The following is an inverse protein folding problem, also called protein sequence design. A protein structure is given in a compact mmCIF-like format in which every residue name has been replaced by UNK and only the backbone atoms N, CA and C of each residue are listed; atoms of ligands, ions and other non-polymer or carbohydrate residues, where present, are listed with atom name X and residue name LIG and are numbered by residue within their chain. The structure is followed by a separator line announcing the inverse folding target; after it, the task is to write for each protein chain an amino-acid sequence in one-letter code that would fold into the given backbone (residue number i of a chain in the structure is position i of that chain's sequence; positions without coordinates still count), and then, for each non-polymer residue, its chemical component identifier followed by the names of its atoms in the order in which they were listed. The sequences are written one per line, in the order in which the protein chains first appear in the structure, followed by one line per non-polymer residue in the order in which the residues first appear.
data_IF_183812833777
#
_entry.id   IF_183812833777
#
_cell.length_a   1.000
_cell.length_b   1.000
_cell.length_c   1.000
_cell.angle_alpha   90.00
_cell.angle_beta   90.00
_cell.angle_gamma   90.00
#
_symmetry.space_group_name_H-M   'P 1'
#
loop_
_entity.id
_entity.type
_entity.pdbx_description
1 polymer ?
#
# COMPACT_ATOMS: atom_id res chain seq x y z
N UNK A 1 -16.38 -5.59 -7.54
CA UNK A 1 -16.81 -4.66 -6.34
C UNK A 1 -18.32 -3.87 -6.66
N UNK A 2 -19.15 -3.54 -5.92
CA UNK A 2 -20.54 -2.53 -6.10
C UNK A 2 -20.77 -1.58 -5.05
N UNK A 3 -21.09 -0.60 -5.32
CA UNK A 3 -21.75 0.46 -4.46
C UNK A 3 -22.83 1.02 -4.19
N UNK A 4 -23.62 0.92 -3.59
CA UNK A 4 -25.19 0.86 -3.37
C UNK A 4 -25.78 2.34 -3.27
N UNK A 5 -24.85 3.43 -3.05
CA UNK A 5 -24.56 4.75 -2.25
C UNK A 5 -23.74 5.63 -3.71
N UNK A 6 -24.10 6.82 -3.57
CA UNK A 6 -23.58 7.71 -4.48
C UNK A 6 -22.31 7.95 -3.74
N UNK A 7 -22.20 8.55 -2.64
CA UNK A 7 -20.91 8.55 -1.41
C UNK A 7 -20.28 7.28 -1.57
N UNK A 8 -20.77 6.03 -1.49
CA UNK A 8 -20.03 5.29 -1.14
C UNK A 8 -19.07 5.13 -2.22
N UNK A 9 -19.68 5.41 -3.73
CA UNK A 9 -19.08 4.88 -4.74
C UNK A 9 -17.71 6.24 -4.82
N UNK A 10 -17.72 7.32 -4.85
CA UNK A 10 -17.11 8.24 -4.34
C UNK A 10 -15.87 8.29 -3.45
N UNK A 11 -16.36 7.63 -2.47
CA UNK A 11 -15.23 7.41 -1.02
C UNK A 11 -14.32 6.46 -1.82
N UNK A 12 -15.05 5.07 -1.97
CA UNK A 12 -13.79 4.26 -2.30
C UNK A 12 -13.07 4.38 -3.71
N UNK A 13 -13.30 5.16 -4.21
CA UNK A 13 -12.66 5.93 -5.48
C UNK A 13 -12.07 6.91 -4.84
N UNK A 14 -12.16 7.36 -4.38
CA UNK A 14 -11.18 8.40 -3.80
C UNK A 14 -9.85 7.85 -2.86
N UNK A 15 -10.34 6.61 -2.55
CA UNK A 15 -9.64 6.26 -0.76
C UNK A 15 -8.92 5.41 -2.46
N UNK A 16 -9.03 4.81 -2.99
CA UNK A 16 -8.13 3.89 -4.14
C UNK A 16 -7.15 5.08 -4.76
N UNK A 17 -7.34 6.10 -5.41
CA UNK A 17 -6.60 7.06 -5.37
C UNK A 17 -5.45 7.47 -4.57
N UNK A 18 -5.82 7.71 -3.54
CA UNK A 18 -5.01 8.12 -2.39
C UNK A 18 -4.23 6.92 -1.88
N UNK A 19 -4.69 5.54 -1.80
CA UNK A 19 -3.74 4.58 -1.61
C UNK A 19 -2.44 4.50 -2.88
N UNK A 20 -3.16 4.53 -4.03
CA UNK A 20 -1.81 4.66 -4.86
C UNK A 20 -0.98 5.96 -5.08
N UNK A 21 -1.35 7.24 -4.79
CA UNK A 21 -0.43 8.45 -4.69
C UNK A 21 0.47 7.82 -3.47
N UNK A 22 -0.06 7.59 -2.23
CA UNK A 22 0.34 7.52 -1.41
C UNK A 22 1.74 6.10 -1.73
N UNK A 23 1.12 5.09 -1.61
CA UNK A 23 2.26 3.84 -2.21
C UNK A 23 3.33 4.35 -3.30
N UNK A 24 2.96 5.15 -4.21
CA UNK A 24 3.70 5.79 -5.33
C UNK A 24 4.65 6.68 -4.56
N UNK A 25 4.47 7.59 -4.18
CA UNK A 25 5.61 7.99 -3.04
C UNK A 25 6.43 7.44 -2.06
N UNK A 26 5.72 5.90 -1.12
CA UNK A 26 6.85 5.49 -0.56
C UNK A 26 7.58 4.82 -1.69
N UNK A 27 7.23 4.30 -2.39
CA UNK A 27 8.47 3.56 -3.37
C UNK A 27 9.07 4.52 -4.06
N UNK A 28 8.89 5.68 -4.35
CA UNK A 28 9.97 6.66 -5.66
C UNK A 28 10.83 7.07 -4.53
N UNK A 29 10.54 7.62 -2.87
CA UNK A 29 11.27 7.84 -1.97
C UNK A 29 12.08 6.48 -1.44
N UNK A 30 11.64 5.16 -1.64
CA UNK A 30 12.55 4.46 -0.71
C UNK A 30 12.36 3.89 0.78
N UNK A 31 11.06 4.95 0.84
CA UNK A 31 10.94 4.76 2.19
C UNK A 31 10.88 3.28 3.12
N UNK A 32 10.07 2.43 2.09
CA UNK A 32 9.66 1.12 2.54
C UNK A 32 11.26 0.19 3.12
N UNK A 33 12.35 0.81 2.56
CA UNK A 33 13.59 0.02 2.82
C UNK A 33 14.04 0.40 4.57
N UNK A 34 13.56 1.33 4.56
CA UNK A 34 13.92 1.92 6.16
C UNK A 34 14.29 1.41 7.48
N UNK A 35 12.79 0.08 7.72
CA UNK A 35 13.17 -0.83 8.54
C UNK A 35 14.00 -1.77 8.60
N UNK A 36 14.85 -2.12 7.26
CA UNK A 36 16.01 -2.61 7.06
C UNK A 36 16.74 -2.12 7.75
N UNK A 37 17.19 -0.41 7.21
CA UNK A 37 18.17 -0.02 7.26
C UNK A 37 18.81 0.21 8.54
N UNK A 38 17.49 0.36 10.14
CA UNK A 38 17.32 0.43 11.12
C UNK A 38 17.89 -0.96 12.12
N UNK A 39 17.15 -2.12 11.29
CA UNK A 39 17.86 -3.32 11.98
C UNK A 39 19.62 -3.84 11.18
N UNK A 40 19.75 -3.15 10.32
CA UNK A 40 21.29 -3.49 10.19
C UNK A 40 22.11 -2.68 11.09
N UNK A 41 22.03 -1.40 11.03
CA UNK A 41 22.33 -0.41 12.21
C UNK A 41 22.57 -0.75 13.52
N UNK A 42 21.58 -1.40 13.66
CA UNK A 42 21.31 -2.23 15.64
C UNK A 42 22.30 -3.28 15.23
N UNK A 43 22.42 -3.90 14.66
CA UNK A 43 23.19 -5.70 14.74
C UNK A 43 24.66 -5.05 14.48
N UNK A 44 24.90 -3.68 13.86
CA UNK A 44 26.05 -3.53 13.38
C UNK A 44 26.73 -2.24 14.97
N UNK A 45 25.96 -1.64 15.35
CA UNK A 45 25.92 -1.34 16.53
C UNK A 45 25.86 -2.29 17.87
N UNK A 46 25.43 -3.53 17.73
CA UNK A 46 25.50 -4.34 18.93
C UNK A 46 26.95 -5.32 18.79
N UNK A 47 27.14 -5.29 17.74
CA UNK A 47 28.33 -5.81 17.26
C UNK A 47 30.05 -5.09 17.71
N UNK A 48 29.52 -3.77 18.06
CA UNK A 48 30.71 -2.81 18.37
C UNK A 48 30.44 -2.68 19.82
N UNK A 49 29.44 -2.79 20.75
CA UNK A 49 29.35 -2.71 22.02
C UNK A 49 29.67 -4.14 22.35
N UNK A 50 30.24 -5.36 22.13
CA UNK A 50 30.75 -6.50 22.22
C UNK A 50 32.26 -6.57 22.19
N UNK A 51 32.55 -6.79 23.96
CA UNK A 51 33.93 -6.62 23.94
C UNK A 51 35.42 -7.22 23.23
N UNK A 52 36.71 -7.43 23.55
CA UNK A 52 36.88 -7.74 23.33
C UNK A 52 37.64 -8.94 22.91
N UNK A 53 36.50 -9.75 23.96
CA UNK A 53 36.58 -10.96 24.82
C UNK A 53 36.10 -12.00 23.27
N UNK A 54 35.27 -11.38 22.35
CA UNK A 54 34.51 -12.23 21.27
C UNK A 54 35.66 -12.50 19.94
N UNK A 55 37.08 -12.26 20.20
CA UNK A 55 37.64 -12.55 18.92
C UNK A 55 37.35 -11.58 17.55
N UNK A 56 37.48 -11.95 16.49
CA UNK A 56 37.27 -11.31 15.19
C UNK A 56 35.90 -11.04 15.21
N UNK A 57 35.77 -9.46 15.32
CA UNK A 57 34.18 -9.09 15.25
C UNK A 57 33.95 -8.55 13.89
N UNK A 58 34.58 -9.21 12.71
CA UNK A 58 34.28 -8.95 11.47
C UNK A 58 33.04 -10.35 11.00
N UNK A 59 33.81 -11.50 11.39
CA UNK A 59 33.43 -12.91 11.06
C UNK A 59 32.70 -13.04 12.25
N UNK A 60 31.89 -12.17 13.01
CA UNK A 60 30.60 -12.48 13.98
C UNK A 60 29.47 -11.98 13.33
N UNK A 61 30.21 -10.42 12.84
CA UNK A 61 29.10 -9.75 12.04
C UNK A 61 28.33 -10.66 11.01
N UNK A 62 29.12 -10.75 10.06
CA UNK A 62 28.62 -11.14 8.64
C UNK A 62 27.65 -12.17 9.47
N UNK A 63 27.65 -13.36 9.66
CA UNK A 63 26.37 -14.57 9.85
C UNK A 63 25.08 -13.52 10.67
N UNK A 64 25.55 -13.08 11.70
CA UNK A 64 24.34 -12.29 11.92
C UNK A 64 23.53 -11.34 11.55
N UNK A 65 24.20 -10.54 10.38
CA UNK A 65 23.82 -9.44 9.80
C UNK A 65 22.87 -10.47 8.47
N UNK A 66 23.45 -11.22 7.82
CA UNK A 66 22.93 -11.96 6.59
C UNK A 66 21.04 -12.88 7.68
N UNK A 67 21.74 -13.18 9.05
CA UNK A 67 20.62 -13.31 9.75
C UNK A 67 19.11 -12.81 9.29
N UNK A 68 19.72 -11.68 10.07
CA UNK A 68 18.90 -10.30 10.21
C UNK A 68 17.89 -10.13 9.03
N UNK A 69 18.85 -10.08 7.87
CA UNK A 69 18.31 -9.57 6.49
C UNK A 69 17.14 -10.74 5.90
N UNK A 70 17.78 -12.18 5.85
CA UNK A 70 16.35 -12.92 5.43
C UNK A 70 15.19 -12.87 5.44
N UNK A 71 14.63 -12.47 6.73
CA UNK A 71 13.55 -12.35 6.94
C UNK A 71 12.67 -11.46 6.20
N UNK A 72 13.49 -10.26 6.78
CA UNK A 72 12.69 -8.73 6.27
C UNK A 72 12.81 -8.30 4.70
N UNK A 73 13.63 -9.37 4.47
CA UNK A 73 13.82 -9.31 2.68
C UNK A 73 12.98 -10.35 1.75
N UNK A 74 12.48 -11.17 2.26
CA UNK A 74 11.11 -11.92 1.91
C UNK A 74 10.07 -11.01 1.94
N UNK A 75 9.34 -10.41 3.12
CA UNK A 75 8.16 -9.88 3.66
C UNK A 75 7.98 -8.59 2.61
N UNK A 76 9.60 -8.03 2.41
CA UNK A 76 9.36 -6.90 1.24
C UNK A 76 9.11 -7.60 -0.08
N UNK A 77 9.39 -8.61 -0.12
CA UNK A 77 9.50 -9.32 -1.64
C UNK A 77 7.92 -9.59 -1.93
N UNK A 78 7.43 -10.50 -0.84
CA UNK A 78 6.04 -10.74 -1.23
C UNK A 78 4.76 -10.00 -0.35
N UNK A 79 4.91 -8.95 0.54
CA UNK A 79 3.60 -8.22 1.18
C UNK A 79 4.02 -6.46 0.50
N UNK A 80 5.28 -6.13 -0.19
CA UNK A 80 5.14 -4.30 -0.50
C UNK A 80 5.05 -4.38 -1.89
N UNK A 81 5.92 -5.26 -2.35
CA UNK A 81 5.59 -5.34 -4.10
C UNK A 81 4.22 -5.89 -4.70
N UNK A 82 4.09 -4.93 -5.68
CA UNK A 82 2.39 -5.28 -6.13
C UNK A 82 2.65 -6.09 -7.20
N UNK A 83 2.36 -7.20 -6.98
CA UNK A 83 2.73 -8.28 -7.97
C UNK A 83 1.30 -8.03 -8.95
N UNK A 84 -0.04 -7.61 -8.27
CA UNK A 84 -0.94 -7.51 -9.44
C UNK A 84 -1.34 -5.77 -9.41
N UNK A 85 -1.30 -5.37 -10.31
CA UNK A 85 -1.63 -4.21 -10.48
C UNK A 85 -3.22 -4.54 -10.24
N UNK A 86 -4.29 -3.62 -9.54
CA UNK A 86 -5.62 -3.68 -9.39
C UNK A 86 -6.04 -2.76 -10.03
N UNK A 87 -6.56 -2.47 -10.85
CA UNK A 87 -7.53 -1.42 -11.24
C UNK A 87 -8.89 -1.10 -11.00
N UNK A 88 -9.22 -0.22 -10.27
CA UNK A 88 -10.74 0.37 -10.09
C UNK A 88 -11.60 0.77 -11.06
N UNK A 89 -10.93 0.90 -12.25
CA UNK A 89 -11.63 1.64 -13.32
C UNK A 89 -12.86 1.48 -13.71
N UNK A 90 -13.61 0.05 -13.10
CA UNK A 90 -14.74 -0.68 -13.67
C UNK A 90 -15.95 -1.08 -12.87
N UNK A 91 -15.93 0.12 -11.27
CA UNK A 91 -16.55 -0.47 -10.21
C UNK A 91 -17.79 0.31 -10.39
N UNK A 92 -18.81 -0.63 -10.15
CA UNK A 92 -20.16 -1.15 -10.82
C UNK A 92 -21.06 -0.60 -9.64
N UNK A 93 -22.11 0.76 -9.83
CA UNK A 93 -23.32 1.18 -9.04
C UNK A 93 -23.96 0.48 -9.55
N UNK A 94 -24.68 -0.34 -7.94
CA UNK A 94 -25.53 -1.26 -7.57
C UNK A 94 -27.10 -0.75 -7.70
N UNK A 95 -28.15 -0.05 -8.16
CA UNK A 95 -29.29 0.06 -8.40
C UNK A 95 -30.29 -1.02 -8.29
N UNK A 96 -29.57 -2.19 -7.65
CA UNK A 96 -31.32 -3.35 -7.98
C UNK A 96 -31.96 -2.70 -6.56
N UNK A 97 -31.56 -2.50 -5.72
CA UNK A 97 -32.29 -2.44 -4.56
C UNK A 97 -32.79 -1.21 -4.00
N UNK A 98 -32.40 0.09 -5.28
CA UNK A 98 -33.52 0.85 -5.14
C UNK A 98 -34.78 1.08 -5.95
N UNK A 99 -34.65 0.02 -7.19
CA UNK A 99 -35.38 -0.64 -7.76
C UNK A 99 -36.54 -1.59 -7.25
N UNK A 100 -36.36 -2.10 -6.37
CA UNK A 100 -36.99 -2.76 -5.33
C UNK A 100 -37.88 -1.91 -4.31
N UNK A 101 -37.61 -0.94 -4.37
CA UNK A 101 -38.24 0.00 -3.08
C UNK A 101 -38.75 1.33 -4.34
N UNK A 102 -39.19 1.02 -5.34
CA UNK A 102 -39.67 1.97 -6.49
C UNK A 102 -39.05 3.42 -6.54
N UNK A 103 -37.94 3.37 -5.89
CA UNK A 103 -37.01 4.62 -5.71
C UNK A 103 -36.20 4.65 -6.91
N UNK A 104 -36.45 5.81 -8.35
CA UNK A 104 -34.80 6.26 -9.20
C UNK A 104 -33.95 7.28 -8.56
N UNK A 105 -32.93 6.45 -8.22
CA UNK A 105 -31.90 7.29 -7.85
C UNK A 105 -30.93 7.95 -8.80
N UNK A 106 -30.14 8.80 -9.36
CA UNK A 106 -29.23 8.97 -10.31
C UNK A 106 -28.41 8.35 -10.29
N UNK A 107 -27.60 8.01 -11.41
CA UNK A 107 -26.55 7.25 -11.61
C UNK A 107 -25.28 8.34 -11.34
N UNK A 108 -24.32 7.70 -10.76
CA UNK A 108 -22.82 8.45 -10.33
C UNK A 108 -22.64 9.54 -11.49
N UNK A 109 -22.87 8.96 -12.61
CA UNK A 109 -22.36 9.77 -14.36
C UNK A 109 -23.71 11.38 -14.52
N UNK A 110 -24.99 10.29 -13.85
CA UNK A 110 -25.92 11.38 -14.14
C UNK A 110 -26.51 12.40 -12.84
N UNK A 111 -25.50 12.44 -11.66
CA UNK A 111 -25.93 13.29 -10.83
C UNK A 111 -25.42 14.61 -10.46
N UNK A 112 -25.57 15.41 -9.66
CA UNK A 112 -24.59 16.50 -9.74
C UNK A 112 -23.53 16.12 -8.96
N UNK A 113 -22.86 15.17 -8.88
CA UNK A 113 -21.82 14.65 -8.86
C UNK A 113 -20.66 14.45 -10.20
N UNK A 114 -21.41 14.67 -11.28
CA UNK A 114 -20.43 13.92 -12.70
C UNK A 114 -19.13 14.83 -13.14
N UNK A 115 -19.31 15.70 -12.40
CA UNK A 115 -17.55 16.47 -12.95
C UNK A 115 -16.44 15.69 -12.13
N UNK A 116 -16.73 15.29 -10.52
CA UNK A 116 -15.97 14.75 -9.60
C UNK A 116 -15.82 13.43 -9.92
N UNK A 117 -17.13 12.62 -10.67
CA UNK A 117 -16.30 11.45 -11.15
C UNK A 117 -15.73 11.00 -11.92
N UNK A 118 -15.79 12.22 -13.13
CA UNK A 118 -15.37 12.17 -14.17
C UNK A 118 -13.90 12.24 -14.26
N UNK A 119 -13.55 13.64 -13.38
CA UNK A 119 -12.12 13.56 -12.61
C UNK A 119 -11.21 12.82 -12.32
N UNK A 120 -12.26 11.99 -11.03
CA UNK A 120 -11.27 10.77 -10.73
C UNK A 120 -11.80 10.02 -11.78
N UNK A 121 -12.05 9.52 -12.57
CA UNK A 121 -11.83 8.22 -13.44
C UNK A 121 -11.01 8.66 -14.55
N UNK A 122 -10.24 9.64 -14.31
CA UNK A 122 -8.80 9.80 -15.36
C UNK A 122 -7.61 9.77 -14.34
N UNK A 123 -7.64 9.48 -13.07
CA UNK A 123 -6.66 9.57 -12.39
C UNK A 123 -6.17 8.58 -11.44
N UNK A 124 -6.79 7.25 -12.40
CA UNK A 124 -6.70 5.83 -11.73
C UNK A 124 -5.31 5.19 -12.44
#
# INVERSE_FOLDING_TARGET
MTANSIIEYILVFFGWVLNNAMWNIIFGTGLYLLPLVFKCTAVWLKTREEGFDEGNKGMLLQPRLEHALYVPYLVILFCVLPVVPVDISAMKFDSSRAQQCHLSVATPQSSGYSQVVSDLGGST
#
